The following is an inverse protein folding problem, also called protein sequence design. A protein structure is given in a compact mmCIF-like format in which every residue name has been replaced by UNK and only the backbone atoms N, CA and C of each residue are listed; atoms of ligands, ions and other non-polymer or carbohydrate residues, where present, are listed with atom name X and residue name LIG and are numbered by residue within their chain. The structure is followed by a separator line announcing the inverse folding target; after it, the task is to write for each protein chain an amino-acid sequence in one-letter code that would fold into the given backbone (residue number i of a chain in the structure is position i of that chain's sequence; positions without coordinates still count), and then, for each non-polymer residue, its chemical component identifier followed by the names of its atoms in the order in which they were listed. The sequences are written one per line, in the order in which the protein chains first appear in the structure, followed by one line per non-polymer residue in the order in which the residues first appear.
data_IF_884009551385
#
_entry.id   IF_884009551385
#
_cell.length_a   1.000
_cell.length_b   1.000
_cell.length_c   1.000
_cell.angle_alpha   90.00
_cell.angle_beta   90.00
_cell.angle_gamma   90.00
#
_symmetry.space_group_name_H-M   'P 1'
#
loop_
_entity.id
_entity.type
_entity.pdbx_description
1 polymer ?
#
# COMPACT_ATOMS: atom_id res chain seq x y z
N UNK A 1 -36.07 47.22 -5.00
CA UNK A 1 -34.77 46.55 -5.81
C UNK A 1 -34.09 46.10 -4.65
N UNK A 2 -34.32 44.26 -4.46
CA UNK A 2 -33.89 43.57 -3.10
C UNK A 2 -32.27 43.57 -3.63
N UNK A 3 -31.35 44.54 -2.73
CA UNK A 3 -30.17 44.17 -2.42
C UNK A 3 -30.05 43.24 -1.36
N UNK A 4 -29.63 41.78 -2.12
CA UNK A 4 -29.15 40.85 -1.42
C UNK A 4 -27.63 41.22 -1.15
N UNK A 5 -27.47 41.27 -0.10
CA UNK A 5 -25.85 41.82 0.75
C UNK A 5 -25.31 40.54 0.48
N UNK A 6 -24.16 40.88 -0.16
CA UNK A 6 -22.88 39.45 -0.59
C UNK A 6 -21.99 39.59 0.95
N UNK A 7 -21.34 38.30 0.70
CA UNK A 7 -20.91 38.85 2.58
C UNK A 7 -19.47 37.85 2.10
N UNK A 8 -18.77 38.79 3.28
CA UNK A 8 -16.83 38.05 3.71
C UNK A 8 -17.59 37.01 4.39
N UNK A 9 -16.05 36.47 4.69
CA UNK A 9 -16.06 34.78 5.43
C UNK A 9 -15.57 34.99 6.71
N UNK A 10 -15.99 34.66 7.98
CA UNK A 10 -14.80 33.99 9.18
C UNK A 10 -15.49 32.46 9.69
N UNK A 11 -13.86 32.40 9.38
CA UNK A 11 -13.68 30.87 10.13
C UNK A 11 -13.62 30.79 11.40
N UNK A 12 -13.93 29.64 12.34
CA UNK A 12 -13.60 29.31 13.44
C UNK A 12 -13.62 28.02 14.16
N UNK A 13 -12.77 27.57 14.51
CA UNK A 13 -11.46 28.73 15.35
C UNK A 13 -10.74 28.59 14.17
N UNK A 14 -9.91 30.17 14.29
CA UNK A 14 -9.13 30.32 13.60
C UNK A 14 -8.04 29.75 13.18
N UNK A 15 -7.68 29.23 14.07
CA UNK A 15 -6.49 28.51 14.21
C UNK A 15 -6.20 26.95 14.47
N UNK A 16 -6.35 26.13 13.71
CA UNK A 16 -6.26 24.67 14.23
C UNK A 16 -4.84 23.87 13.91
N UNK A 17 -4.78 22.74 14.39
CA UNK A 17 -3.81 21.70 14.24
C UNK A 17 -4.53 20.80 13.78
N UNK A 18 -3.60 20.08 12.85
CA UNK A 18 -3.85 18.53 12.11
C UNK A 18 -2.39 17.70 12.94
N UNK A 19 -2.54 16.79 13.94
CA UNK A 19 -0.98 16.34 14.26
C UNK A 19 -1.27 14.75 13.72
N UNK A 20 0.34 14.32 13.40
CA UNK A 20 0.63 13.52 12.86
C UNK A 20 0.75 12.27 13.95
N UNK A 21 0.80 11.01 12.89
CA UNK A 21 0.84 9.75 14.48
C UNK A 21 1.88 9.45 14.86
N UNK A 22 2.25 9.52 16.10
CA UNK A 22 3.32 8.71 17.12
C UNK A 22 4.44 7.94 15.78
N UNK A 23 4.12 7.35 15.61
CA UNK A 23 4.90 6.19 14.40
C UNK A 23 3.64 6.26 13.51
N UNK A 24 4.27 5.76 12.29
CA UNK A 24 4.27 5.21 11.08
C UNK A 24 5.20 4.24 10.57
N UNK A 25 4.76 2.98 10.02
CA UNK A 25 5.96 2.11 9.25
C UNK A 25 5.40 2.01 7.94
N UNK A 26 6.81 2.22 7.42
CA UNK A 26 6.69 2.26 5.76
C UNK A 26 7.16 0.59 5.48
N UNK A 27 6.47 -0.13 3.99
CA UNK A 27 7.26 -0.98 3.85
C UNK A 27 7.95 -0.76 2.52
N UNK A 28 9.10 -0.92 2.26
CA UNK A 28 10.23 -0.79 1.31
C UNK A 28 9.79 -1.16 0.01
N UNK A 29 8.78 -1.82 0.04
CA UNK A 29 8.65 -2.64 -1.06
C UNK A 29 7.07 -1.82 -1.51
N UNK A 30 6.53 -1.17 -1.04
CA UNK A 30 5.29 -0.11 -0.96
C UNK A 30 5.71 0.58 -2.19
N UNK A 31 4.65 0.92 -3.05
CA UNK A 31 5.00 1.40 -4.72
C UNK A 31 5.16 3.37 -4.08
N UNK A 32 5.62 4.04 -5.11
CA UNK A 32 5.64 5.48 -5.05
C UNK A 32 4.25 5.93 -4.86
N UNK A 33 3.54 6.44 -4.26
CA UNK A 33 2.26 7.16 -4.19
C UNK A 33 1.04 6.50 -3.66
N UNK A 34 1.50 5.87 -2.70
CA UNK A 34 1.24 5.00 -1.76
C UNK A 34 0.65 5.86 -0.51
N UNK A 35 -0.71 5.33 0.01
CA UNK A 35 -1.15 6.50 0.89
C UNK A 35 -0.42 5.49 2.44
N UNK A 36 0.34 6.40 3.05
CA UNK A 36 0.72 5.60 4.72
C UNK A 36 -0.02 5.96 5.83
N UNK A 37 -0.62 6.82 5.95
CA UNK A 37 -1.43 7.44 7.01
C UNK A 37 -2.24 8.25 6.51
N UNK A 38 -4.22 8.56 6.93
CA UNK A 38 -5.18 9.76 6.76
C UNK A 38 -5.21 10.13 8.04
N UNK A 39 -5.27 11.66 8.05
CA UNK A 39 -6.29 12.18 9.56
C UNK A 39 -7.29 12.02 9.64
N UNK A 40 -7.69 12.28 10.68
CA UNK A 40 -9.44 12.69 11.01
C UNK A 40 -9.68 13.88 10.34
N UNK A 41 -10.49 14.63 10.05
CA UNK A 41 -10.81 15.97 9.87
C UNK A 41 -10.62 16.35 10.96
N UNK A 42 -9.98 18.18 10.52
CA UNK A 42 -10.58 18.73 11.66
C UNK A 42 -11.57 19.56 10.77
N UNK A 43 -12.41 20.29 11.51
CA UNK A 43 -13.36 20.96 10.65
C UNK A 43 -13.38 22.60 11.83
N UNK A 44 -13.63 23.33 10.73
CA UNK A 44 -13.75 24.82 10.68
C UNK A 44 -15.24 24.65 10.80
N UNK A 45 -15.86 25.64 11.29
CA UNK A 45 -17.17 26.51 10.60
C UNK A 45 -17.19 28.15 10.11
N UNK A 46 -17.48 27.71 9.23
CA UNK A 46 -17.24 29.13 8.20
C UNK A 46 -19.06 29.87 8.45
N UNK A 47 -18.59 31.15 8.87
CA UNK A 47 -19.72 32.52 9.04
C UNK A 47 -19.73 33.35 7.87
N UNK A 48 -20.81 33.75 7.62
CA UNK A 48 -21.42 35.12 6.69
C UNK A 48 -20.65 36.71 7.67
N UNK A 49 -19.93 37.47 7.14
CA UNK A 49 -19.89 38.71 7.76
C UNK A 49 -20.31 39.82 6.33
N UNK A 50 -21.28 41.04 6.52
CA UNK A 50 -21.34 41.99 6.23
C UNK A 50 -19.74 43.20 5.93
N UNK A 51 -20.01 42.83 4.31
CA UNK A 51 -19.07 43.88 4.02
C UNK A 51 -19.41 45.27 4.04
N UNK A 52 -18.76 46.25 5.04
CA UNK A 52 -18.85 47.73 4.75
C UNK A 52 -18.65 48.59 4.02
N UNK A 53 -17.80 48.50 3.34
CA UNK A 53 -17.35 49.32 2.05
C UNK A 53 -17.32 49.08 0.90
N UNK A 54 -17.52 47.75 0.33
CA UNK A 54 -17.05 47.19 -1.18
C UNK A 54 -18.84 47.87 -1.52
N UNK A 55 -18.74 48.13 -2.76
CA UNK A 55 -19.87 47.78 -4.06
C UNK A 55 -19.49 46.77 -4.16
N UNK A 56 -20.82 45.52 -5.00
CA UNK A 56 -21.07 44.43 -4.78
C UNK A 56 -19.90 43.18 -5.49
N UNK A 57 -19.28 42.80 -5.00
CA UNK A 57 -17.83 41.76 -5.23
C UNK A 57 -18.46 41.39 -6.56
N UNK A 58 -17.24 41.00 -7.24
CA UNK A 58 -17.67 40.44 -8.49
C UNK A 58 -17.69 38.56 -8.50
N UNK A 59 -18.86 38.54 -7.76
CA UNK A 59 -19.31 36.97 -7.19
C UNK A 59 -19.34 35.62 -8.07
N UNK A 60 -18.71 35.92 -9.03
CA UNK A 60 -18.81 34.62 -10.15
C UNK A 60 -18.19 33.54 -9.44
N UNK A 61 -16.59 34.27 -8.58
CA UNK A 61 -15.62 33.54 -8.13
C UNK A 61 -15.84 33.29 -6.78
N UNK A 62 -17.05 33.26 -5.60
CA UNK A 62 -17.60 33.56 -4.10
C UNK A 62 -17.12 31.84 -3.69
N UNK A 63 -15.97 31.68 -3.79
CA UNK A 63 -14.99 29.96 -3.25
C UNK A 63 -14.43 30.11 -1.86
N UNK A 64 -14.31 28.78 -1.13
CA UNK A 64 -13.62 28.88 -0.29
C UNK A 64 -11.55 28.93 -1.32
N UNK A 65 -10.92 29.61 -0.79
CA UNK A 65 -9.91 29.18 -1.34
C UNK A 65 -8.78 28.78 -0.58
N UNK A 66 -8.12 28.15 -0.94
CA UNK A 66 -6.82 27.31 0.21
C UNK A 66 -5.19 27.19 -0.12
N UNK A 67 -4.74 27.65 0.41
CA UNK A 67 -3.65 27.93 -0.10
C UNK A 67 -2.07 27.46 0.81
N UNK A 68 -1.55 26.30 0.33
CA UNK A 68 -0.09 25.60 1.30
C UNK A 68 0.69 26.90 1.10
N UNK A 69 0.95 26.70 2.31
CA UNK A 69 2.61 27.71 2.70
C UNK A 69 3.71 27.26 2.83
N UNK A 70 4.81 27.69 2.76
CA UNK A 70 5.90 27.30 2.82
C UNK A 70 6.53 26.08 2.53
N UNK A 71 5.92 25.50 1.34
CA UNK A 71 5.92 24.43 0.87
C UNK A 71 6.16 24.50 -0.32
N UNK A 72 7.20 23.14 -0.93
CA UNK A 72 7.44 23.12 -2.26
C UNK A 72 6.79 21.51 -2.67
N UNK A 73 6.41 21.55 -3.72
CA UNK A 73 5.44 19.99 -4.60
C UNK A 73 6.65 19.12 -4.61
N UNK A 74 6.29 17.88 -4.38
CA UNK A 74 7.44 16.37 -4.24
C UNK A 74 7.40 16.24 -5.80
N UNK A 75 8.38 15.80 -6.52
CA UNK A 75 8.93 15.66 -7.83
C UNK A 75 7.90 14.81 -8.23
N UNK A 76 7.31 15.13 -9.22
CA UNK A 76 6.29 14.07 -10.04
C UNK A 76 4.74 14.13 -9.67
N UNK A 77 4.36 15.09 -8.76
CA UNK A 77 3.06 14.84 -8.16
C UNK A 77 3.07 16.83 -7.92
N UNK A 78 1.63 17.00 -8.53
CA UNK A 78 0.48 18.31 -8.61
C UNK A 78 0.09 18.33 -6.59
N UNK A 79 -0.42 17.46 -6.16
CA UNK A 79 -1.13 17.65 -5.19
C UNK A 79 -0.37 17.41 -4.06
N UNK A 80 1.07 16.68 -3.88
CA UNK A 80 1.97 16.71 -2.95
C UNK A 80 2.73 17.33 -2.73
N UNK A 81 3.29 17.12 -1.26
CA UNK A 81 3.97 18.60 -0.53
C UNK A 81 5.11 17.81 -0.28
N UNK A 82 6.58 17.93 -0.24
CA UNK A 82 7.31 17.73 0.09
C UNK A 82 7.93 17.50 1.77
N UNK A 83 8.22 16.92 2.21
CA UNK A 83 8.51 17.03 4.21
C UNK A 83 10.38 17.31 4.03
N UNK A 84 10.44 17.75 4.95
CA UNK A 84 11.83 17.32 5.50
C UNK A 84 12.52 16.26 5.74
N UNK A 85 11.53 15.18 5.47
CA UNK A 85 11.88 14.19 5.59
C UNK A 85 11.87 13.33 4.20
N UNK A 86 13.11 13.07 3.71
CA UNK A 86 13.22 12.33 2.11
C UNK A 86 12.04 10.87 1.93
N UNK A 87 11.32 11.13 0.77
CA UNK A 87 10.23 10.02 0.28
C UNK A 87 9.14 10.07 1.07
N UNK A 88 9.25 11.32 2.05
CA UNK A 88 7.74 11.38 3.08
C UNK A 88 7.06 12.73 2.35
N UNK A 89 5.97 12.51 1.82
CA UNK A 89 5.08 13.78 1.49
C UNK A 89 3.69 14.11 2.20
N UNK A 90 3.58 15.22 2.02
CA UNK A 90 1.76 15.41 2.50
C UNK A 90 1.09 16.28 1.56
N UNK A 91 -0.53 15.45 1.42
CA UNK A 91 -1.24 15.78 0.44
C UNK A 91 -2.10 16.59 1.26
N UNK A 92 -2.72 17.35 1.23
CA UNK A 92 -3.58 18.26 2.09
C UNK A 92 -5.27 17.87 0.84
N UNK A 93 -6.56 18.21 1.57
CA UNK A 93 -7.63 17.75 1.10
C UNK A 93 -8.87 18.78 2.15
N UNK A 94 -9.84 19.65 1.27
CA UNK A 94 -10.94 20.07 1.81
C UNK A 94 -11.66 19.42 1.27
N UNK A 95 -12.96 19.89 2.14
CA UNK A 95 -14.27 19.67 1.79
C UNK A 95 -14.95 20.86 1.71
N UNK A 96 -15.44 21.46 0.93
CA UNK A 96 -16.27 22.81 1.31
C UNK A 96 -17.66 22.75 0.79
N UNK A 97 -18.29 23.21 2.03
CA UNK A 97 -19.67 23.50 1.79
C UNK A 97 -19.94 24.78 1.73
N UNK A 98 -21.22 24.60 0.74
CA UNK A 98 -22.15 26.26 1.27
C UNK A 98 -23.57 25.94 0.56
N UNK A 99 -24.55 26.78 0.52
CA UNK A 99 -25.99 26.66 0.14
C UNK A 99 -26.34 25.96 -1.02
N UNK A 100 -25.37 26.31 -2.19
CA UNK A 100 -25.46 24.90 -3.13
C UNK A 100 -25.24 23.79 -2.94
N UNK A 101 -24.01 23.51 -2.45
CA UNK A 101 -23.42 22.33 -2.25
C UNK A 101 -23.16 21.77 -0.70
N UNK A 102 -24.45 21.66 -0.10
CA UNK A 102 -24.61 21.22 0.83
C UNK A 102 -23.90 20.17 1.66
N UNK A 103 -23.47 18.84 1.06
CA UNK A 103 -22.58 18.11 1.15
C UNK A 103 -21.13 17.93 1.14
N UNK A 104 -21.14 19.36 0.08
CA UNK A 104 -19.50 20.11 -0.10
C UNK A 104 -18.87 19.46 -1.51
N UNK A 105 -18.01 20.14 -1.88
CA UNK A 105 -16.99 19.44 -2.39
C UNK A 105 -15.91 19.13 -2.34
N UNK A 106 -15.42 18.06 -2.35
CA UNK A 106 -13.77 17.52 -2.20
C UNK A 106 -12.75 17.51 -2.85
N UNK A 107 -11.65 17.86 -2.50
CA UNK A 107 -10.97 18.26 -3.06
C UNK A 107 -9.40 18.37 -2.61
N UNK A 108 -7.73 18.42 -3.43
CA UNK A 108 -7.06 18.71 -3.11
C UNK A 108 -6.90 20.14 -2.85
N UNK A 109 -6.07 20.19 -1.52
CA UNK A 109 -5.29 21.89 -1.68
C UNK A 109 -4.08 22.40 -2.15
N UNK A 110 -4.38 22.85 -3.32
CA UNK A 110 -2.90 23.34 -3.79
C UNK A 110 -2.51 24.76 -3.25
N UNK A 111 -2.54 25.72 -4.13
CA UNK A 111 -2.36 26.91 -4.03
C UNK A 111 -4.32 27.35 -4.82
N UNK A 112 -4.67 28.54 -4.44
CA UNK A 112 -5.68 29.27 -5.00
C UNK A 112 -6.28 29.54 -6.19
N UNK A 113 -5.09 29.57 -6.92
CA UNK A 113 -5.07 29.19 -8.43
C UNK A 113 -5.40 28.26 -9.21
N UNK A 114 -4.58 27.12 -8.54
CA UNK A 114 -4.78 25.52 -9.18
C UNK A 114 -5.97 25.11 -8.58
N UNK A 115 -6.15 25.04 -7.33
CA UNK A 115 -7.37 24.45 -6.94
C UNK A 115 -8.29 25.46 -5.90
N UNK A 116 -9.77 26.21 -6.71
CA UNK A 116 -10.35 26.74 -6.05
C UNK A 116 -11.97 25.87 -5.79
N UNK A 117 -13.11 26.31 -4.53
CA UNK A 117 -13.70 25.20 -4.97
C UNK A 117 -15.10 26.38 -5.39
N UNK A 118 -14.83 26.88 -6.61
CA UNK A 118 -15.76 28.09 -7.32
C UNK A 118 -16.58 28.74 -6.57
N UNK A 119 -17.88 29.28 -6.90
CA UNK A 119 -18.84 30.03 -6.09
C UNK A 119 -19.41 28.69 -4.78
N UNK A 120 -19.90 28.87 -4.05
CA UNK A 120 -20.94 27.85 -3.46
C UNK A 120 -21.90 28.23 -2.77
N UNK A 121 -22.38 29.68 -2.98
CA UNK A 121 -23.96 29.97 -2.83
C UNK A 121 -23.86 30.76 -1.64
N UNK A 122 -23.14 31.07 -1.43
CA UNK A 122 -23.16 31.96 0.36
C UNK A 122 -23.63 33.40 0.13
N UNK A 123 -24.80 33.93 1.23
CA UNK A 123 -25.57 35.03 1.25
C UNK A 123 -25.20 35.17 2.71
N UNK A 124 -25.11 37.30 2.84
CA UNK A 124 -26.01 37.33 3.93
C UNK A 124 -26.57 36.82 4.86
N UNK A 125 -26.29 36.25 6.19
CA UNK A 125 -27.33 35.91 6.94
C UNK A 125 -27.71 34.38 6.73
N UNK A 126 -26.91 33.59 5.95
CA UNK A 126 -26.61 32.63 6.28
C UNK A 126 -26.31 32.01 7.16
N UNK A 127 -26.81 30.81 7.32
CA UNK A 127 -26.42 29.64 9.00
C UNK A 127 -25.01 29.44 8.60
N UNK A 128 -23.99 29.17 9.84
CA UNK A 128 -22.79 29.10 9.39
C UNK A 128 -22.80 27.29 9.21
N UNK A 129 -21.65 26.90 8.00
CA UNK A 129 -21.53 25.48 8.19
C UNK A 129 -19.79 25.31 7.64
N UNK A 130 -20.20 23.82 8.06
CA UNK A 130 -18.52 22.76 8.73
C UNK A 130 -18.04 22.54 6.80
N UNK A 131 -16.71 23.18 7.55
CA UNK A 131 -15.99 23.24 6.01
C UNK A 131 -14.37 21.85 6.69
N UNK A 132 -14.70 20.77 6.07
CA UNK A 132 -13.22 19.96 7.22
C UNK A 132 -12.09 19.94 6.02
N UNK A 133 -11.08 19.91 6.82
CA UNK A 133 -9.58 19.65 6.37
C UNK A 133 -9.40 18.28 6.82
N UNK A 134 -8.35 17.94 6.12
CA UNK A 134 -7.90 16.34 6.68
C UNK A 134 -6.46 16.60 5.55
N UNK A 135 -5.38 15.73 6.09
CA UNK A 135 -4.04 14.94 5.43
C UNK A 135 -4.24 13.92 5.20
N UNK A 136 -3.56 13.42 3.79
CA UNK A 136 -2.31 12.03 3.71
C UNK A 136 -1.33 11.97 4.24
N UNK A 137 -0.53 11.41 4.53
CA UNK A 137 1.35 10.86 4.38
C UNK A 137 0.81 9.76 2.80
N UNK A 138 2.08 10.41 2.19
CA UNK A 138 2.47 9.61 1.06
C UNK A 138 3.65 9.60 0.58
N UNK A 139 3.88 8.32 0.21
CA UNK A 139 5.27 7.78 -0.51
C UNK A 139 5.35 8.29 -1.31
N UNK A 140 6.66 9.19 -1.35
CA UNK A 140 6.93 9.69 -2.61
C UNK A 140 8.35 9.75 -3.19
N UNK A 141 9.04 8.74 -2.28
CA UNK A 141 10.47 7.64 -2.94
C UNK A 141 10.67 6.43 -1.60
N UNK A 142 11.87 6.33 -1.96
CA UNK A 142 12.94 5.88 -1.47
C UNK A 142 12.72 6.58 0.57
N UNK A 143 12.32 6.08 1.38
CA UNK A 143 11.66 6.33 2.80
C UNK A 143 12.91 5.25 3.84
N UNK A 144 13.99 6.24 4.71
CA UNK A 144 14.77 5.39 5.39
C UNK A 144 14.11 5.78 6.98
N UNK A 145 14.43 4.63 7.83
CA UNK A 145 14.49 4.93 8.98
C UNK A 145 14.65 6.09 9.90
N UNK A 146 13.34 7.22 10.71
CA UNK A 146 14.07 8.18 11.32
C UNK A 146 13.09 8.45 11.96
N UNK A 147 12.60 10.11 12.11
CA UNK A 147 11.94 11.22 12.84
C UNK A 147 11.85 11.97 12.39
N UNK A 148 10.64 12.72 11.89
CA UNK A 148 9.96 13.53 11.19
C UNK A 148 9.57 14.38 12.45
N UNK A 149 10.08 15.55 12.79
CA UNK A 149 9.97 16.36 13.50
C UNK A 149 9.24 17.90 13.14
N UNK A 150 8.34 18.54 13.76
CA UNK A 150 7.82 19.69 13.42
C UNK A 150 7.53 20.00 12.18
N UNK A 151 6.82 19.60 11.22
CA UNK A 151 6.86 19.42 9.89
C UNK A 151 6.67 21.25 9.90
N UNK A 152 6.98 22.21 9.41
CA UNK A 152 6.65 23.64 9.07
C UNK A 152 6.42 23.30 7.80
N UNK A 153 4.47 23.17 8.08
CA UNK A 153 3.67 23.13 6.87
C UNK A 153 2.21 23.84 7.66
N UNK A 154 1.71 24.75 6.73
CA UNK A 154 0.24 25.08 7.07
C UNK A 154 -0.43 25.04 5.72
N UNK A 155 -1.78 25.41 5.90
CA UNK A 155 -3.04 25.92 5.08
C UNK A 155 -3.42 27.45 5.48
N UNK A 156 -3.93 28.33 5.10
CA UNK A 156 -4.32 29.75 5.04
C UNK A 156 -5.52 28.78 3.81
N UNK A 157 -6.89 29.55 4.59
CA UNK A 157 -8.36 29.06 4.15
C UNK A 157 -8.51 30.82 4.40
N UNK A 158 -9.12 30.94 3.07
CA UNK A 158 -9.30 32.74 2.53
C UNK A 158 -11.13 32.42 2.16
N UNK A 159 -12.07 33.03 2.56
CA UNK A 159 -13.33 33.51 1.80
C UNK A 159 -13.69 34.74 1.37
N UNK A 160 -14.00 34.97 0.24
CA UNK A 160 -14.41 36.51 -0.20
C UNK A 160 -13.57 37.60 1.34
N UNK A 161 -12.53 37.74 0.33
CA UNK A 161 -11.64 38.31 1.38
C UNK A 161 -10.95 40.21 0.88
N UNK A 162 -11.84 41.06 1.14
CA UNK A 162 -11.41 42.56 1.62
C UNK A 162 -10.79 42.75 3.08
N UNK A 163 -11.82 42.00 3.93
CA UNK A 163 -12.04 41.93 5.92
C UNK A 163 -12.15 40.67 6.51
N UNK A 164 -11.78 39.93 5.57
CA UNK A 164 -12.22 38.33 6.69
C UNK A 164 -10.81 38.29 7.53
N UNK A 165 -11.62 36.96 8.34
CA UNK A 165 -10.47 36.33 8.90
C UNK A 165 -10.08 34.93 7.85
N UNK A 166 -8.59 35.07 8.66
CA UNK A 166 -7.98 33.74 7.32
C UNK A 166 -8.17 32.54 8.41
N UNK A 167 -8.84 31.52 8.13
CA UNK A 167 -8.51 30.07 8.67
C UNK A 167 -7.06 29.81 8.21
N UNK A 168 -6.77 29.12 9.65
CA UNK A 168 -5.09 28.69 9.80
C UNK A 168 -4.95 26.74 9.83
N UNK A 169 -4.76 25.74 9.34
CA UNK A 169 -4.35 24.69 9.59
C UNK A 169 -3.16 24.45 9.59
N UNK A 170 -2.77 23.96 11.06
CA UNK A 170 -1.29 23.39 10.48
C UNK A 170 -1.00 22.73 11.16
N UNK A 171 0.39 21.59 9.86
CA UNK A 171 0.29 20.42 10.39
C UNK A 171 1.57 20.41 12.05
N UNK A 172 1.18 19.44 12.61
CA UNK A 172 2.04 19.50 14.28
C UNK A 172 2.23 18.13 14.22
N UNK A 173 3.24 17.81 15.42
CA UNK A 173 3.69 16.90 15.72
C UNK A 173 4.91 16.31 15.63
N UNK A 174 4.94 15.45 15.80
CA UNK A 174 6.91 14.25 15.73
C UNK A 174 5.99 12.64 15.33
N UNK A 175 6.61 12.77 14.05
CA UNK A 175 6.38 11.13 13.76
C UNK A 175 8.18 9.88 13.92
N UNK A 176 7.76 9.06 14.76
CA UNK A 176 8.88 8.43 14.40
C UNK A 176 8.42 7.28 12.51
N UNK A 177 9.50 7.52 12.33
CA UNK A 177 9.21 6.74 10.72
C UNK A 177 9.83 5.50 10.61
N UNK A 178 9.06 4.27 10.78
CA UNK A 178 10.01 3.33 11.02
C UNK A 178 9.81 2.22 9.49
N UNK A 179 10.87 1.84 9.22
CA UNK A 179 11.11 0.78 7.84
C UNK A 179 10.73 -0.28 8.17
N UNK A 180 10.37 -1.59 7.67
CA UNK A 180 10.17 -3.13 7.82
C UNK A 180 11.40 -3.62 7.28
N UNK A 181 11.76 -4.91 8.11
CA UNK A 181 13.09 -5.09 6.99
C UNK A 181 12.63 -5.17 5.59
N UNK A 182 13.49 -5.33 4.49
CA UNK A 182 13.31 -5.64 3.23
C UNK A 182 13.79 -7.03 2.77
N UNK A 183 13.54 -8.16 2.05
CA UNK A 183 13.85 -9.07 1.25
C UNK A 183 14.32 -9.04 -0.12
N UNK A 184 14.85 -9.90 -0.56
CA UNK A 184 15.55 -10.77 -2.21
C UNK A 184 15.36 -11.88 -2.25
N UNK A 185 14.75 -12.65 -3.37
CA UNK A 185 15.51 -13.51 -3.54
C UNK A 185 17.00 -13.77 -3.83
N UNK A 186 17.68 -15.02 -3.13
CA UNK A 186 18.96 -15.16 -2.76
C UNK A 186 19.35 -15.53 -4.32
N UNK A 187 18.17 -16.96 -4.73
CA UNK A 187 18.82 -17.83 -5.98
C UNK A 187 16.97 -17.85 -6.80
N UNK A 188 17.32 -17.47 -8.07
CA UNK A 188 16.35 -17.51 -8.89
C UNK A 188 15.28 -18.68 -9.60
N UNK A 189 16.39 -19.51 -9.32
CA UNK A 189 15.78 -20.89 -9.66
C UNK A 189 16.53 -21.91 -8.87
N UNK A 190 15.70 -22.78 -7.96
CA UNK A 190 16.02 -23.96 -6.92
C UNK A 190 16.18 -25.28 -7.45
N UNK A 191 17.34 -25.81 -7.37
CA UNK A 191 17.28 -27.28 -8.61
C UNK A 191 16.86 -28.25 -7.25
N UNK A 192 16.13 -29.27 -6.95
CA UNK A 192 15.99 -30.09 -6.32
C UNK A 192 15.88 -32.05 -6.77
N UNK A 193 17.32 -32.40 -6.42
CA UNK A 193 17.80 -33.45 -7.53
C UNK A 193 16.76 -34.73 -6.40
N UNK A 194 15.76 -35.13 -7.03
CA UNK A 194 14.72 -36.39 -6.21
C UNK A 194 15.32 -37.48 -6.62
N UNK A 195 16.26 -37.64 -7.30
CA UNK A 195 17.09 -39.12 -7.66
C UNK A 195 16.35 -39.57 -8.40
N UNK A 196 17.23 -40.86 -8.61
CA UNK A 196 16.61 -42.25 -8.85
C UNK A 196 16.02 -42.99 -8.50
N UNK A 197 14.48 -43.39 -8.45
CA UNK A 197 13.65 -44.24 -7.59
C UNK A 197 13.37 -45.57 -7.91
N UNK A 198 13.46 -46.86 -7.45
CA UNK A 198 13.29 -48.06 -7.87
C UNK A 198 11.86 -47.92 -8.06
N UNK A 199 11.26 -48.41 -9.01
CA UNK A 199 9.55 -48.66 -9.08
C UNK A 199 9.15 -49.76 -8.06
N UNK A 200 9.81 -50.25 -7.04
CA UNK A 200 9.46 -51.32 -6.22
C UNK A 200 8.87 -50.52 -5.13
N UNK A 201 9.66 -49.11 -5.07
CA UNK A 201 9.02 -48.29 -3.84
C UNK A 201 7.59 -47.60 -3.94
N UNK A 202 6.71 -48.22 -4.91
CA UNK A 202 5.56 -47.79 -5.24
C UNK A 202 4.54 -48.34 -5.38
N UNK A 203 4.27 -49.02 -4.23
CA UNK A 203 3.39 -50.13 -3.90
C UNK A 203 2.10 -49.76 -3.71
N UNK A 204 1.65 -48.50 -3.99
CA UNK A 204 -0.01 -48.33 -4.06
C UNK A 204 0.07 -46.53 -3.99
N UNK A 205 -1.38 -46.25 -4.23
CA UNK A 205 -1.76 -44.64 -4.15
C UNK A 205 -1.08 -44.51 -2.90
N UNK A 206 -0.58 -42.89 -2.36
CA UNK A 206 0.13 -42.24 -1.58
C UNK A 206 1.85 -42.80 -1.32
N UNK A 207 1.76 -44.30 -1.79
CA UNK A 207 3.21 -44.47 -2.15
C UNK A 207 4.23 -43.75 -2.42
N UNK A 208 5.44 -43.30 -1.40
CA UNK A 208 5.99 -42.13 -1.50
C UNK A 208 7.67 -42.22 -1.67
N UNK A 209 8.41 -41.81 -2.80
CA UNK A 209 10.34 -41.76 -1.91
C UNK A 209 10.52 -41.24 -0.72
N UNK A 210 11.99 -41.27 -0.70
CA UNK A 210 12.53 -40.39 0.34
C UNK A 210 12.05 -38.70 0.46
N UNK A 211 11.60 -37.91 1.02
CA UNK A 211 12.06 -36.82 0.82
C UNK A 211 13.41 -36.33 0.82
N UNK A 212 13.46 -35.16 0.01
CA UNK A 212 15.24 -34.83 -0.75
C UNK A 212 14.52 -33.07 0.11
N UNK A 213 15.03 -32.48 1.12
CA UNK A 213 15.22 -31.15 1.83
C UNK A 213 15.95 -30.24 0.55
N UNK A 214 15.14 -29.19 0.81
CA UNK A 214 15.83 -27.56 0.13
C UNK A 214 15.14 -26.36 0.80
N UNK A 215 15.75 -25.59 0.27
CA UNK A 215 15.50 -23.98 0.81
C UNK A 215 15.04 -23.25 -0.17
N UNK A 216 14.41 -22.19 -0.05
CA UNK A 216 14.50 -20.86 -0.47
C UNK A 216 14.70 -19.37 0.19
N UNK A 217 15.81 -19.15 -0.61
CA UNK A 217 16.74 -18.38 0.29
C UNK A 217 16.52 -16.78 0.34
N UNK A 218 16.33 -16.61 1.30
CA UNK A 218 15.99 -14.49 1.07
C UNK A 218 17.26 -14.24 1.75
N UNK A 219 17.57 -13.01 0.96
CA UNK A 219 18.91 -12.29 1.69
C UNK A 219 18.10 -10.62 1.88
N UNK A 220 18.08 -10.41 2.99
CA UNK A 220 17.69 -9.72 4.01
C UNK A 220 17.97 -8.49 4.58
N UNK A 221 17.76 -7.52 4.70
CA UNK A 221 18.29 -6.01 5.22
C UNK A 221 17.55 -4.90 5.80
N UNK A 222 18.10 -4.45 6.98
CA UNK A 222 17.40 -3.06 7.56
C UNK A 222 16.29 -3.68 8.36
N UNK A 223 15.23 -2.75 8.57
CA UNK A 223 14.47 -2.61 9.77
C UNK A 223 15.01 -1.85 10.44
N UNK A 224 13.71 -1.12 11.62
CA UNK A 224 13.59 -0.47 12.54
C UNK A 224 13.67 -1.64 13.93
N UNK A 225 14.12 -0.98 15.12
CA UNK A 225 13.91 -2.15 15.88
C UNK A 225 12.12 -2.36 16.57
N UNK A 226 12.25 -3.18 16.33
CA UNK A 226 11.12 -4.21 16.98
C UNK A 226 10.12 -4.29 15.65
N UNK A 227 10.61 -4.03 14.25
CA UNK A 227 9.93 -4.45 13.12
C UNK A 227 9.77 -5.79 12.53
N UNK A 228 8.89 -6.25 11.91
CA UNK A 228 8.61 -7.47 11.25
C UNK A 228 8.76 -7.88 9.95
N UNK A 229 9.20 -8.66 9.33
CA UNK A 229 8.34 -8.81 7.67
C UNK A 229 7.90 -10.25 7.23
N UNK A 230 6.56 -9.88 6.84
CA UNK A 230 5.88 -11.39 7.08
C UNK A 230 5.90 -12.16 5.62
N UNK A 231 7.03 -12.72 4.71
CA UNK A 231 6.69 -13.23 3.44
C UNK A 231 5.58 -14.33 3.53
N UNK A 232 4.73 -14.23 2.45
CA UNK A 232 3.94 -15.15 1.95
C UNK A 232 4.57 -15.72 0.80
N UNK A 233 4.22 -16.85 0.79
CA UNK A 233 4.61 -17.52 -1.06
C UNK A 233 3.25 -18.14 -0.96
N UNK A 234 3.13 -18.09 -2.71
CA UNK A 234 2.03 -19.23 -3.37
C UNK A 234 3.23 -20.19 -4.10
N UNK A 235 2.70 -21.37 -4.65
CA UNK A 235 2.81 -22.12 -5.58
C UNK A 235 2.48 -22.25 -6.64
N UNK A 236 2.90 -22.29 -7.98
CA UNK A 236 2.51 -22.20 -9.10
C UNK A 236 2.99 -23.57 -9.93
N UNK A 237 1.84 -24.62 -9.71
CA UNK A 237 2.34 -25.52 -11.00
C UNK A 237 2.88 -25.02 -12.75
N UNK A 238 3.56 -24.84 -13.16
CA UNK A 238 3.98 -24.58 -14.27
C UNK A 238 4.04 -25.51 -15.28
N UNK A 239 3.74 -26.56 -15.18
CA UNK A 239 3.00 -27.41 -15.99
C UNK A 239 1.67 -27.62 -16.39
N UNK A 240 0.86 -27.00 -15.49
CA UNK A 240 -0.76 -26.92 -15.32
C UNK A 240 -0.71 -25.55 -14.32
N UNK A 241 -0.93 -24.57 -14.99
CA UNK A 241 -1.68 -23.50 -14.33
C UNK A 241 -2.97 -23.70 -13.66
N UNK A 242 -3.75 -24.74 -14.02
CA UNK A 242 -5.28 -24.66 -13.50
C UNK A 242 -4.86 -25.73 -12.23
N UNK A 243 -3.83 -25.78 -12.00
CA UNK A 243 -3.84 -26.99 -10.40
C UNK A 243 -3.70 -26.33 -9.30
N UNK A 244 -4.66 -27.02 -8.51
CA UNK A 244 -5.04 -26.20 -7.38
C UNK A 244 -5.07 -27.17 -5.88
N UNK A 245 -4.40 -28.70 -6.41
CA UNK A 245 -4.41 -29.64 -5.65
C UNK A 245 -2.71 -29.39 -5.25
N UNK A 246 -2.17 -30.73 -4.47
CA UNK A 246 -1.48 -30.87 -3.59
C UNK A 246 0.07 -31.38 -4.28
N UNK A 247 -0.43 -31.84 -6.00
CA UNK A 247 0.38 -32.61 -6.65
C UNK A 247 1.07 -32.35 -7.68
N UNK A 248 2.41 -31.81 -7.96
CA UNK A 248 2.80 -31.11 -9.25
C UNK A 248 2.59 -32.06 -10.18
N UNK A 249 2.19 -31.55 -10.88
CA UNK A 249 2.22 -32.42 -12.68
C UNK A 249 3.90 -32.73 -13.36
N UNK A 250 3.55 -33.80 -13.65
CA UNK A 250 5.46 -33.96 -14.46
C UNK A 250 5.09 -33.54 -15.52
N UNK A 251 6.58 -33.16 -15.74
CA UNK A 251 6.85 -32.18 -17.03
C UNK A 251 6.57 -33.19 -18.46
N UNK A 252 6.04 -32.70 -19.20
CA UNK A 252 5.91 -33.86 -20.94
C UNK A 252 6.95 -33.94 -21.38
N UNK A 253 7.82 -33.13 -21.21
CA UNK A 253 9.15 -32.95 -21.65
C UNK A 253 10.22 -33.63 -21.21
N UNK A 254 11.10 -34.58 -22.02
CA UNK A 254 12.14 -35.20 -21.68
C UNK A 254 13.50 -34.75 -22.23
N UNK A 255 14.70 -35.20 -21.36
CA UNK A 255 16.10 -35.22 -21.96
C UNK A 255 16.69 -36.28 -22.29
N UNK A 256 17.41 -36.59 -23.64
CA UNK A 256 17.71 -37.81 -24.18
C UNK A 256 17.04 -38.56 -24.75
N UNK A 257 15.33 -38.70 -24.79
CA UNK A 257 14.49 -39.64 -25.79
C UNK A 257 13.99 -40.46 -24.81
N UNK A 258 14.04 -40.30 -23.75
CA UNK A 258 13.33 -40.91 -22.43
C UNK A 258 11.83 -41.07 -22.50
N UNK A 259 11.28 -42.11 -22.06
CA UNK A 259 10.11 -41.86 -21.96
C UNK A 259 9.60 -41.59 -20.37
N UNK A 260 8.47 -40.20 -20.13
CA UNK A 260 7.81 -39.99 -18.90
C UNK A 260 7.33 -40.87 -18.14
N UNK A 261 7.80 -40.75 -16.45
CA UNK A 261 6.70 -41.83 -15.87
C UNK A 261 5.49 -41.28 -15.74
N UNK A 262 4.59 -42.54 -15.64
CA UNK A 262 3.33 -42.20 -15.52
C UNK A 262 2.78 -42.66 -14.14
N UNK A 263 1.90 -42.25 -13.55
CA UNK A 263 1.29 -42.99 -12.11
C UNK A 263 2.05 -42.11 -10.60
N UNK A 264 2.97 -41.24 -11.22
CA UNK A 264 3.74 -40.23 -10.41
C UNK A 264 3.33 -38.79 -10.54
N UNK A 265 3.54 -37.87 -9.05
CA UNK A 265 3.66 -37.11 -9.17
C UNK A 265 4.72 -36.34 -7.76
N UNK A 266 4.59 -34.91 -8.04
CA UNK A 266 5.89 -34.65 -6.90
C UNK A 266 5.04 -33.80 -5.84
N UNK A 267 5.33 -33.98 -4.60
CA UNK A 267 4.90 -33.39 -3.43
C UNK A 267 5.80 -32.43 -2.94
N UNK A 268 5.41 -31.29 -2.41
CA UNK A 268 6.66 -29.96 -1.82
C UNK A 268 5.66 -29.78 -0.21
N UNK A 269 6.54 -30.14 0.55
CA UNK A 269 5.93 -29.85 1.85
C UNK A 269 6.86 -28.95 2.70
N UNK A 270 6.28 -28.26 3.59
CA UNK A 270 6.38 -27.45 4.81
C UNK A 270 6.15 -28.28 5.83
N UNK A 271 7.05 -28.25 6.57
CA UNK A 271 7.00 -29.09 7.90
C UNK A 271 6.29 -30.36 8.52
N UNK A 272 6.31 -30.88 6.87
CA UNK A 272 5.77 -32.49 6.45
C UNK A 272 4.37 -32.29 6.08
N UNK A 273 3.57 -31.04 6.14
CA UNK A 273 2.53 -31.11 5.10
C UNK A 273 2.80 -30.53 3.60
N UNK A 274 1.90 -31.21 3.09
CA UNK A 274 1.71 -30.74 1.43
C UNK A 274 0.99 -29.37 0.92
N UNK A 275 1.92 -28.76 -0.19
CA UNK A 275 1.32 -27.27 -0.25
C UNK A 275 0.17 -27.49 -1.19
N UNK A 276 -0.53 -26.67 -1.57
CA UNK A 276 -1.50 -26.86 -2.74
C UNK A 276 -1.14 -25.22 -3.38
N UNK A 277 -1.39 -25.68 -4.65
CA UNK A 277 -1.31 -25.12 -5.49
C UNK A 277 -1.97 -23.81 -6.11
N UNK A 278 -1.39 -22.63 -6.55
CA UNK A 278 -2.43 -21.53 -6.58
C UNK A 278 -1.48 -20.45 -7.94
N UNK A 279 -2.56 -19.63 -8.25
CA UNK A 279 -2.37 -18.82 -9.37
C UNK A 279 -0.75 -17.95 -9.05
N UNK A 280 0.36 -17.59 -10.01
CA UNK A 280 1.07 -16.85 -9.90
C UNK A 280 0.45 -15.26 -9.59
N UNK A 281 0.33 -14.75 -8.58
CA UNK A 281 0.07 -13.46 -8.16
C UNK A 281 0.66 -13.11 -6.93
N UNK A 282 1.01 -11.97 -6.87
CA UNK A 282 1.62 -11.32 -5.62
C UNK A 282 0.69 -10.59 -5.03
N UNK A 283 -0.43 -10.92 -5.34
CA UNK A 283 -1.73 -10.22 -4.56
C UNK A 283 -2.22 -10.91 -2.68
N UNK A 284 -2.26 -10.11 -2.13
CA UNK A 284 -2.61 -10.71 -0.67
C UNK A 284 -4.22 -11.33 -0.50
N UNK A 285 -3.40 -12.70 -0.03
CA UNK A 285 -4.92 -13.59 0.08
C UNK A 285 -5.02 -13.92 -1.25
N UNK A 286 -4.26 -14.29 -1.93
CA UNK A 286 -4.10 -15.35 -3.42
C UNK A 286 -4.42 -16.58 -2.67
N UNK A 287 -4.98 -17.87 -3.70
CA UNK A 287 -5.38 -18.91 -3.80
C UNK A 287 -4.13 -19.92 -3.31
N UNK A 288 -4.72 -20.70 -2.02
CA UNK A 288 -2.93 -21.38 -1.32
C UNK A 288 -2.19 -20.89 -1.39
N UNK A 289 -1.95 -19.33 -0.98
CA UNK A 289 -0.79 -18.46 0.19
C UNK A 289 -0.53 -19.03 0.98
N UNK A 290 0.35 -19.04 1.49
CA UNK A 290 0.56 -19.40 3.01
C UNK A 290 2.08 -18.81 3.49
N UNK A 291 2.26 -18.52 5.00
CA UNK A 291 3.24 -17.72 5.51
C UNK A 291 4.57 -18.44 5.35
N UNK A 292 5.43 -18.00 5.38
CA UNK A 292 6.71 -18.71 4.87
C UNK A 292 7.74 -18.60 6.50
N UNK A 293 6.72 -17.58 7.39
CA UNK A 293 7.45 -17.38 8.84
C UNK A 293 7.78 -15.61 8.93
N UNK A 294 8.51 -15.34 10.32
CA UNK A 294 8.14 -13.91 10.29
C UNK A 294 10.26 -13.43 10.07
N UNK A 295 10.09 -12.06 9.74
CA UNK A 295 11.63 -11.94 9.35
C UNK A 295 11.59 -11.14 10.58
N UNK A 296 12.74 -11.06 11.62
CA UNK A 296 12.67 -9.55 12.72
C UNK A 296 13.78 -8.75 12.01
N UNK A 297 13.73 -7.30 12.28
CA UNK A 297 15.07 -6.80 12.04
C UNK A 297 16.51 -7.63 11.96
N UNK A 298 17.46 -7.07 11.65
CA UNK A 298 19.08 -7.26 11.13
C UNK A 298 19.20 -8.70 11.06
N UNK A 299 17.96 -9.34 10.63
CA UNK A 299 18.07 -10.87 10.28
C UNK A 299 18.84 -10.53 8.54
N UNK A 300 20.01 -11.01 8.57
CA UNK A 300 20.41 -10.99 6.92
C UNK A 300 20.44 -11.96 5.99
N UNK A 301 19.77 -13.16 6.44
CA UNK A 301 19.54 -14.10 5.61
C UNK A 301 18.31 -15.02 6.17
N UNK A 302 17.32 -15.10 5.43
CA UNK A 302 16.09 -16.43 6.11
C UNK A 302 16.32 -17.32 4.94
N UNK A 303 15.63 -18.41 5.93
CA UNK A 303 15.32 -20.10 4.84
C UNK A 303 13.92 -20.06 5.19
N UNK A 304 13.74 -20.66 4.06
CA UNK A 304 12.26 -21.15 3.66
C UNK A 304 12.57 -22.82 3.89
N UNK A 305 12.64 -24.14 4.82
CA UNK A 305 13.08 -24.97 4.72
C UNK A 305 11.97 -25.59 4.34
N UNK A 306 11.82 -26.68 3.19
CA UNK A 306 10.63 -27.11 2.29
C UNK A 306 11.16 -28.32 1.58
N UNK A 307 10.71 -29.64 1.63
CA UNK A 307 11.12 -30.63 1.32
C UNK A 307 10.04 -31.37 -0.03
N UNK A 308 10.61 -31.93 -0.89
CA UNK A 308 10.26 -33.16 -1.96
C UNK A 308 9.87 -34.02 -2.04
N UNK A 309 9.22 -34.71 -2.44
CA UNK A 309 9.16 -36.13 -2.62
C UNK A 309 8.33 -36.42 -4.08
N UNK A 310 8.55 -38.08 -4.73
CA UNK A 310 7.62 -38.55 -5.10
C UNK A 310 6.51 -39.12 -4.59
N UNK A 311 5.28 -38.93 -5.47
CA UNK A 311 4.08 -39.90 -4.49
C UNK A 311 3.78 -40.78 -5.57
N UNK A 312 3.41 -41.92 -5.57
CA UNK A 312 2.24 -43.04 -6.61
C UNK A 312 0.47 -41.69 -6.67
N UNK A 313 0.41 -41.60 -7.79
CA UNK A 313 -0.95 -41.04 -7.81
C UNK A 313 -1.82 -41.94 -8.40
N UNK A 314 -1.65 -43.26 -9.32
CA UNK A 314 -2.58 -43.92 -10.07
C UNK A 314 -2.14 -45.24 -9.13
N UNK A 315 -3.08 -46.21 -9.96
CA UNK A 315 -3.05 -47.45 -9.30
C UNK A 315 -1.53 -48.43 -10.30
N UNK A 316 -1.24 -48.04 -11.03
CA UNK A 316 -0.10 -48.40 -11.53
C UNK A 316 1.05 -47.47 -12.39
N UNK A 317 2.16 -47.42 -11.62
CA UNK A 317 3.46 -46.87 -11.95
C UNK A 317 4.55 -47.16 -13.57
N UNK A 318 4.76 -46.24 -13.97
CA UNK A 318 5.92 -46.78 -15.30
C UNK A 318 6.87 -46.20 -15.33
N UNK A 319 8.03 -46.73 -15.85
CA UNK A 319 9.25 -45.97 -15.47
C UNK A 319 9.79 -45.20 -16.68
N UNK A 320 10.29 -44.02 -16.12
CA UNK A 320 10.93 -42.94 -17.29
C UNK A 320 11.56 -41.41 -16.03
N UNK A 321 11.34 -40.25 -16.89
CA UNK A 321 12.02 -39.16 -16.48
C UNK A 321 10.58 -39.09 -15.41
N UNK A 322 10.90 -38.46 -14.32
CA UNK A 322 9.97 -38.00 -13.94
C UNK A 322 10.21 -36.32 -13.01
N UNK A 323 10.56 -35.99 -14.84
CA UNK A 323 10.75 -33.99 -13.98
C UNK A 323 9.50 -33.07 -13.41
N UNK A 324 9.85 -32.00 -12.81
CA UNK A 324 8.34 -31.13 -12.25
C UNK A 324 9.25 -29.83 -12.31
N UNK A 325 8.48 -28.86 -12.47
CA UNK A 325 8.48 -27.33 -12.43
C UNK A 325 7.39 -26.71 -11.91
N UNK A 326 7.65 -26.18 -10.40
CA UNK A 326 7.28 -25.65 -9.83
C UNK A 326 7.58 -23.71 -9.93
N UNK A 327 7.12 -22.60 -9.91
CA UNK A 327 7.07 -20.73 -9.56
C UNK A 327 7.14 -21.02 -8.12
N UNK A 328 7.58 -20.01 -7.36
CA UNK A 328 6.94 -19.84 -6.16
C UNK A 328 6.88 -18.06 -6.37
N UNK A 329 5.42 -17.57 -5.62
CA UNK A 329 5.74 -16.48 -6.46
C UNK A 329 5.46 -15.44 -4.50
N UNK A 330 6.48 -14.52 -4.50
CA UNK A 330 6.32 -13.60 -2.74
C UNK A 330 5.43 -12.56 -2.78
N UNK A 331 4.56 -12.59 -2.07
CA UNK A 331 3.86 -10.77 -1.28
C UNK A 331 4.88 -11.15 0.20
N UNK A 332 5.04 -9.81 0.47
CA UNK A 332 5.51 -9.19 1.59
C UNK A 332 4.56 -8.61 2.23
N UNK A 333 4.13 -8.94 3.37
CA UNK A 333 2.80 -8.30 4.50
C UNK A 333 3.77 -7.94 5.27
#
# INVERSE_FOLDING_TARGET
MNSNALAGGKFSPVTSNITIPAEITVSENLPTGSILWKSAPVILSLTTTRDPFEGPPNITHAGVHADVQSATKAPGYSDVYSTEFPGLGVRWWGRWRGPYFPDGKVMPITTHIENDSGPLGWRWGDGARAQDVWIELVKTGSIAGGRLSNPAMSITLLFQCGYCNTGIVKLAGTTRVVTGPSCTVANSAVSVPLGAVPIQRFTGIQAASIPQQFDIVLNCKGGAPDSVLRPHVTLTDANDTSNQGTILTLSKTTTGGKPVATGLGIQILKDGIPLAYGPDSSATGNTNQWSAGTIAQGVAQFKIPLTAKYVQTAAAVTMGQANGRATFTLNYQ
#
